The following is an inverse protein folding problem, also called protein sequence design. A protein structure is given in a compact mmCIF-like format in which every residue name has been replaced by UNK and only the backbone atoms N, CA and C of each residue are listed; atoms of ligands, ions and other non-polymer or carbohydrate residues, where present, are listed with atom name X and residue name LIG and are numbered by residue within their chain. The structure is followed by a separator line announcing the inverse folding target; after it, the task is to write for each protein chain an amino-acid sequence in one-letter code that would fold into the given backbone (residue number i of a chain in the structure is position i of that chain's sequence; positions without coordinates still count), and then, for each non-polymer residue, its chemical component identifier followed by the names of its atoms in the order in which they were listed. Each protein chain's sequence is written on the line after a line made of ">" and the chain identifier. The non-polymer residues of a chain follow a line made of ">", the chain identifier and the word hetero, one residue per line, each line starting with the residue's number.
data_IF_819175231546
#
_entry.id   IF_819175231546
#
_cell.length_a   1.000
_cell.length_b   1.000
_cell.length_c   1.000
_cell.angle_alpha   90.00
_cell.angle_beta   90.00
_cell.angle_gamma   90.00
#
_symmetry.space_group_name_H-M   'P 1'
#
loop_
_entity.id
_entity.type
_entity.pdbx_description
1 polymer ?
#
# COMPACT_ATOMS: atom_id res chain seq x y z
N UNK A 1 -4.98 -10.68 11.10
CA UNK A 1 -4.80 -10.28 8.97
C UNK A 1 -5.23 -9.39 8.84
N UNK A 2 -4.28 -8.77 8.02
CA UNK A 2 -4.15 -7.74 7.38
C UNK A 2 -5.50 -7.27 6.47
N UNK A 3 -5.51 -6.02 6.08
CA UNK A 3 -6.53 -5.74 5.22
C UNK A 3 -5.95 -5.62 3.78
N UNK A 4 -4.73 -5.52 3.67
CA UNK A 4 -4.43 -5.50 2.53
C UNK A 4 -3.27 -5.91 2.30
N UNK A 5 -2.47 -6.97 0.64
CA UNK A 5 -1.53 -7.94 0.87
C UNK A 5 -1.17 -7.81 -0.42
N UNK A 6 0.14 -8.46 -0.19
CA UNK A 6 1.13 -7.72 -1.69
C UNK A 6 0.15 -8.74 -2.85
N UNK A 7 0.33 -8.00 -3.76
CA UNK A 7 -1.14 -8.29 -4.79
C UNK A 7 -2.38 -8.05 -5.59
N UNK A 8 -2.71 -6.87 -4.09
CA UNK A 8 -3.67 -6.67 -4.03
C UNK A 8 -3.83 -5.17 -5.14
N UNK A 9 -5.08 -4.92 -5.70
CA UNK A 9 -5.27 -3.69 -6.35
C UNK A 9 -5.47 -2.46 -5.28
N UNK A 10 -4.98 -1.79 -5.17
CA UNK A 10 -5.82 -0.72 -4.35
C UNK A 10 -6.06 0.90 -5.00
N UNK A 11 -6.72 1.90 -4.61
CA UNK A 11 -6.88 2.84 -4.92
C UNK A 11 -6.46 3.91 -3.94
N UNK A 12 -5.27 4.62 -4.65
CA UNK A 12 -4.76 5.89 -3.35
C UNK A 12 -5.88 6.80 -3.16
N UNK A 13 -6.40 7.68 -2.78
CA UNK A 13 -6.91 8.33 -1.90
C UNK A 13 -6.18 9.91 -1.97
N UNK A 14 -5.22 9.78 -1.08
CA UNK A 14 -4.74 11.13 -1.02
C UNK A 14 -3.38 11.43 -1.30
N UNK A 15 -2.91 12.25 -2.38
CA UNK A 15 -1.31 12.71 -2.62
C UNK A 15 -1.75 13.53 -3.82
N UNK A 16 -0.36 13.61 -3.63
CA UNK A 16 -0.19 14.63 -5.32
C UNK A 16 -0.14 14.26 -6.66
N UNK A 17 -0.03 12.33 -6.60
CA UNK A 17 -0.62 11.76 -7.64
C UNK A 17 -2.10 11.54 -8.08
N UNK A 18 -3.04 11.47 -6.90
CA UNK A 18 -3.95 11.10 -6.52
C UNK A 18 -5.06 12.10 -7.10
N UNK A 19 -4.03 13.27 -6.78
CA UNK A 19 -4.90 14.93 -6.75
C UNK A 19 -4.59 15.29 -8.55
N UNK A 20 -3.59 14.75 -9.01
CA UNK A 20 -3.40 15.05 -10.39
C UNK A 20 -4.06 14.15 -11.23
N UNK A 21 -4.49 12.85 -10.79
CA UNK A 21 -5.27 11.82 -11.18
C UNK A 21 -6.82 12.57 -11.37
N UNK A 22 -6.92 13.13 -10.59
CA UNK A 22 -8.22 13.83 -10.04
C UNK A 22 -8.99 14.74 -11.16
N UNK A 23 -7.59 15.39 -11.51
CA UNK A 23 -8.16 16.84 -12.24
C UNK A 23 -8.52 16.63 -13.70
N UNK A 24 -7.85 15.16 -14.26
CA UNK A 24 -7.91 14.36 -15.24
C UNK A 24 -9.05 13.04 -15.34
N UNK A 25 -10.00 13.60 -14.56
CA UNK A 25 -11.41 12.48 -13.66
C UNK A 25 -11.03 10.59 -13.82
N UNK A 26 -9.82 11.39 -13.08
CA UNK A 26 -9.47 9.66 -13.63
C UNK A 26 -8.90 9.17 -12.01
N UNK A 27 -9.07 7.68 -11.76
CA UNK A 27 -8.58 6.99 -10.33
C UNK A 27 -7.54 6.50 -10.35
N UNK A 28 -6.99 7.02 -9.39
CA UNK A 28 -5.37 6.14 -9.15
C UNK A 28 -5.38 4.97 -8.75
N UNK A 29 -5.22 4.07 -9.43
CA UNK A 29 -4.81 2.28 -9.01
C UNK A 29 -3.82 2.03 -9.36
N UNK A 30 -3.32 0.71 -8.82
CA UNK A 30 -2.47 0.23 -8.27
C UNK A 30 -2.11 -1.19 -7.84
N UNK A 31 -1.26 -1.91 -8.33
CA UNK A 31 -1.37 -3.10 -7.67
C UNK A 31 0.03 -3.17 -6.42
N UNK A 32 -0.19 -3.78 -5.31
CA UNK A 32 0.43 -4.01 -3.84
C UNK A 32 1.78 -4.70 -4.16
N UNK A 33 2.75 -3.74 -4.40
CA UNK A 33 4.44 -4.52 -4.30
C UNK A 33 4.48 -4.88 -3.42
N UNK A 34 4.24 -4.36 -2.34
CA UNK A 34 4.70 -4.89 -1.03
C UNK A 34 4.61 -4.07 0.35
N UNK A 35 3.78 -5.02 1.53
CA UNK A 35 3.47 -4.22 3.09
C UNK A 35 4.37 -3.98 3.54
N UNK A 36 4.91 -2.67 4.41
CA UNK A 36 5.33 -2.68 5.10
C UNK A 36 5.05 -2.53 6.63
N UNK A 37 5.52 -3.30 7.37
CA UNK A 37 4.57 -3.51 8.49
C UNK A 37 5.05 -2.00 9.49
N UNK A 38 4.19 -1.53 10.10
CA UNK A 38 4.11 -0.69 11.25
C UNK A 38 4.53 -1.20 12.60
N UNK A 39 5.48 -0.28 13.35
CA UNK A 39 5.47 -1.06 15.02
C UNK A 39 5.71 0.48 15.99
N UNK A 40 4.96 -0.13 17.20
CA UNK A 40 5.04 0.60 18.16
C UNK A 40 6.52 0.99 18.96
N UNK A 41 6.68 2.38 18.97
CA UNK A 41 8.19 2.66 19.42
C UNK A 41 8.46 2.88 20.67
N UNK A 42 9.40 2.74 21.26
CA UNK A 42 9.65 3.46 23.41
C UNK A 42 10.23 4.41 23.11
N UNK A 43 10.70 4.75 23.84
CA UNK A 43 11.56 6.25 23.78
C UNK A 43 12.89 5.94 23.67
N UNK A 44 13.26 4.70 23.69
CA UNK A 44 14.58 4.58 23.35
C UNK A 44 14.59 3.84 21.54
N UNK A 45 13.71 4.34 20.94
CA UNK A 45 13.74 4.30 19.94
C UNK A 45 13.65 2.56 19.32
N UNK A 46 13.29 1.34 20.56
CA UNK A 46 13.29 0.19 20.15
C UNK A 46 11.77 -0.40 19.51
N UNK A 47 11.76 -1.55 19.00
CA UNK A 47 10.60 -1.89 18.58
C UNK A 47 9.48 -2.26 19.62
N UNK A 48 8.77 -2.19 19.86
CA UNK A 48 7.89 -3.04 21.26
C UNK A 48 6.83 -3.24 21.28
N UNK A 49 6.16 -4.05 20.00
CA UNK A 49 5.13 -4.71 19.35
C UNK A 49 4.15 -4.33 18.02
N UNK A 50 3.70 -4.76 17.37
CA UNK A 50 3.24 -4.32 16.19
C UNK A 50 2.25 -3.14 16.03
N UNK A 51 2.16 -2.47 14.84
CA UNK A 51 1.05 -1.38 15.31
C UNK A 51 0.15 -1.44 13.84
N UNK A 52 -1.21 -1.78 13.21
CA UNK A 52 -1.44 -1.66 12.26
C UNK A 52 -1.53 -0.13 11.43
N UNK A 53 -1.88 0.56 12.73
CA UNK A 53 -2.04 1.64 11.99
C UNK A 53 -0.73 2.69 11.36
N UNK A 54 0.37 2.24 11.79
CA UNK A 54 1.50 2.77 10.98
C UNK A 54 1.88 2.27 10.08
N UNK A 55 1.22 1.04 8.98
CA UNK A 55 1.64 0.24 8.21
C UNK A 55 1.70 1.20 6.54
N UNK A 56 2.64 0.97 6.00
CA UNK A 56 2.64 1.34 4.81
C UNK A 56 2.63 0.70 3.66
N UNK A 57 2.01 1.20 1.95
CA UNK A 57 2.04 0.19 0.99
C UNK A 57 3.10 0.54 0.13
N UNK A 58 3.37 0.02 -1.02
CA UNK A 58 4.37 0.11 -1.68
C UNK A 58 3.38 0.24 -2.80
N UNK A 59 2.85 1.15 -3.58
CA UNK A 59 2.19 0.70 -5.02
C UNK A 59 2.66 1.14 -6.03
N UNK A 60 2.99 0.11 -7.40
CA UNK A 60 3.64 -0.25 -8.45
C UNK A 60 3.12 1.50 -9.08
N UNK A 61 4.05 2.13 -9.43
CA UNK A 61 4.14 3.17 -10.36
C UNK A 61 3.43 4.38 -9.78
N UNK A 62 3.27 4.28 -8.04
CA UNK A 62 2.44 5.15 -7.57
C UNK A 62 3.74 6.06 -6.81
N UNK A 63 3.51 7.25 -6.68
CA UNK A 63 4.46 8.07 -5.44
C UNK A 63 6.06 7.85 -5.83
N UNK A 64 6.24 8.21 -7.14
CA UNK A 64 7.34 8.11 -7.85
C UNK A 64 8.40 9.25 -6.87
N UNK A 65 9.67 8.71 -6.68
CA UNK A 65 10.64 9.36 -6.01
C UNK A 65 12.11 9.78 -6.90
N UNK A 66 12.76 10.33 -7.04
CA UNK A 66 14.44 10.68 -7.48
C UNK A 66 15.41 10.58 -6.62
N UNK A 67 15.98 9.17 -6.63
CA UNK A 67 16.99 8.79 -5.93
C UNK A 67 18.47 9.12 -6.15
N UNK A 68 19.32 10.43 -6.16
CA UNK A 68 20.60 10.32 -6.38
C UNK A 68 21.78 9.73 -5.92
N UNK A 69 22.12 8.48 -5.98
CA UNK A 69 22.85 7.71 -5.81
C UNK A 69 24.37 8.11 -6.14
N UNK A 70 25.37 8.01 -5.15
CA UNK A 70 27.21 7.88 -5.68
C UNK A 70 27.36 6.97 -5.86
N UNK A 71 28.57 7.06 -6.40
CA UNK A 71 29.24 5.54 -6.80
C UNK A 71 30.07 5.13 -5.07
N UNK A 72 29.98 3.91 -5.22
CA UNK A 72 30.69 3.21 -3.70
C UNK A 72 31.27 2.61 -3.95
N UNK A 73 32.13 2.33 -4.61
CA UNK A 73 33.49 1.47 -5.17
C UNK A 73 32.25 -0.21 -5.39
N UNK A 74 31.28 -0.50 -5.24
CA UNK A 74 31.15 -1.40 -5.45
C UNK A 74 30.46 -1.14 -6.69
N UNK A 75 30.83 -2.27 -7.65
CA UNK A 75 30.59 -2.57 -9.30
C UNK A 75 28.88 -2.58 -9.94
N UNK A 76 28.35 -3.54 -8.44
CA UNK A 76 26.91 -3.84 -8.55
C UNK A 76 25.93 -2.64 -8.25
N UNK A 77 26.61 -1.34 -7.27
CA UNK A 77 25.81 0.03 -7.28
C UNK A 77 25.13 0.47 -8.45
N UNK A 78 23.97 0.91 -8.81
CA UNK A 78 23.82 1.52 -9.39
C UNK A 78 23.85 2.88 -9.07
N UNK A 79 24.18 3.95 -9.95
CA UNK A 79 24.66 5.03 -9.72
C UNK A 79 23.94 6.44 -10.89
N UNK A 80 23.48 7.61 -10.34
CA UNK A 80 22.78 8.37 -11.09
C UNK A 80 21.69 8.57 -10.48
N UNK A 81 20.23 9.35 -11.48
CA UNK A 81 19.10 9.78 -10.70
C UNK A 81 18.50 7.98 -10.75
N UNK A 82 18.15 7.95 -9.95
CA UNK A 82 16.93 5.88 -9.49
C UNK A 82 15.73 6.50 -9.52
N UNK A 83 15.01 6.48 -10.30
CA UNK A 83 13.21 6.20 -9.72
C UNK A 83 13.24 4.98 -8.73
N UNK A 84 12.50 5.54 -7.50
CA UNK A 84 11.59 4.46 -6.84
C UNK A 84 10.27 4.78 -6.69
N UNK A 85 9.33 3.62 -6.23
CA UNK A 85 8.10 3.80 -5.28
C UNK A 85 8.42 4.35 -4.18
N UNK A 86 7.93 5.55 -3.97
CA UNK A 86 7.93 5.41 -2.20
C UNK A 86 6.84 4.60 -1.42
N UNK A 87 6.69 4.58 -0.34
CA UNK A 87 5.76 3.77 0.30
C UNK A 87 4.43 4.98 1.07
N UNK A 88 3.43 4.24 0.80
CA UNK A 88 2.34 4.96 1.05
C UNK A 88 1.65 4.82 2.43
N UNK A 89 1.39 5.69 3.60
CA UNK A 89 0.19 5.29 4.39
C UNK A 89 -0.61 3.89 4.34
N UNK A 90 -0.82 3.56 5.02
CA UNK A 90 -2.08 2.81 4.72
C UNK A 90 -3.37 3.04 5.03
N UNK A 91 -3.78 4.25 5.12
CA UNK A 91 -5.03 5.23 5.21
C UNK A 91 -5.15 5.79 4.59
N UNK A 92 -4.37 5.93 3.57
CA UNK A 92 -4.46 6.93 2.28
C UNK A 92 -4.54 5.82 0.73
N UNK A 93 -4.70 4.31 1.02
CA UNK A 93 -5.72 3.58 0.14
C UNK A 93 -6.46 2.71 0.56
N UNK A 94 -7.23 2.51 -0.32
CA UNK A 94 -8.17 2.39 -0.21
C UNK A 94 -8.30 0.66 -1.63
N UNK A 95 -8.65 -0.64 -0.57
CA UNK A 95 -8.71 -2.23 -1.67
C UNK A 95 -10.13 -1.56 -2.71
N UNK A 96 -9.61 -2.16 -3.70
CA UNK A 96 -10.48 -2.34 -5.07
C UNK A 96 -10.72 -3.81 -5.17
N UNK A 97 -12.32 -3.55 -4.85
CA UNK A 97 -13.05 -4.96 -4.85
C UNK A 97 -12.74 -5.96 -6.41
N UNK A 98 -12.37 -7.02 -6.44
CA UNK A 98 -12.37 -7.64 -7.26
C UNK A 98 -13.52 -8.33 -7.92
N UNK A 99 -14.22 -8.32 -7.72
CA UNK A 99 -15.87 -8.34 -8.01
C UNK A 99 -16.47 -7.25 -8.74
N UNK A 100 -16.79 -6.49 -7.54
CA UNK A 100 -17.37 -5.04 -7.78
C UNK A 100 -16.36 -3.92 -8.66
N UNK A 101 -15.68 -3.96 -8.92
CA UNK A 101 -14.13 -3.51 -8.72
C UNK A 101 -14.49 -1.83 -8.57
N UNK A 102 -15.04 -1.54 -7.57
CA UNK A 102 -15.14 -0.46 -6.20
C UNK A 102 -13.77 -0.50 -5.52
N UNK A 103 -13.49 0.86 -5.01
CA UNK A 103 -12.86 0.90 -3.79
C UNK A 103 -13.72 0.87 -2.89
N UNK A 104 -13.01 0.28 -1.54
CA UNK A 104 -14.28 -0.19 -0.64
C UNK A 104 -12.98 -0.72 0.71
N UNK A 105 -13.86 -0.28 1.68
CA UNK A 105 -13.06 -0.59 3.24
C UNK A 105 -13.36 -2.27 3.48
N UNK A 106 -12.30 -3.04 3.37
CA UNK A 106 -12.22 -4.49 3.95
C UNK A 106 -13.01 -4.73 5.48
N UNK A 107 -14.14 -5.25 5.15
CA UNK A 107 -14.28 -6.19 6.82
C UNK A 107 -13.96 -7.70 6.72
N UNK A 108 -14.01 -8.40 7.32
CA UNK A 108 -13.30 -9.38 8.15
C UNK A 108 -14.64 -10.19 9.00
N UNK A 109 -14.87 -11.77 8.23
CA UNK A 109 -15.78 -12.57 8.88
C UNK A 109 -15.41 -13.56 8.75
N UNK A 110 -15.87 -14.66 9.23
CA UNK A 110 -15.66 -16.60 9.73
C UNK A 110 -16.08 -17.04 8.86
N UNK A 111 -15.68 -17.56 7.74
CA UNK A 111 -16.58 -18.73 6.74
C UNK A 111 -15.51 -20.15 6.94
N UNK A 112 -16.03 -21.32 7.42
CA UNK A 112 -15.38 -22.26 7.24
C UNK A 112 -14.18 -22.58 8.52
N UNK A 113 -14.40 -21.78 9.62
CA UNK A 113 -13.50 -21.44 10.79
C UNK A 113 -12.55 -20.52 10.12
N UNK A 114 -12.38 -20.00 9.09
CA UNK A 114 -10.97 -19.07 8.73
C UNK A 114 -11.31 -17.87 8.55
N UNK A 115 -10.62 -16.54 9.00
CA UNK A 115 -11.23 -15.35 9.28
C UNK A 115 -10.59 -14.92 7.39
N UNK A 116 -11.87 -14.52 6.92
CA UNK A 116 -11.73 -14.10 5.75
C UNK A 116 -11.69 -12.72 5.13
N UNK A 117 -11.28 -11.75 3.99
CA UNK A 117 -11.93 -10.91 4.09
C UNK A 117 -13.03 -10.94 3.36
N UNK A 118 -13.48 -9.40 3.24
CA UNK A 118 -15.20 -9.16 2.53
C UNK A 118 -14.56 -7.89 1.89
N UNK A 119 -15.35 -7.58 1.01
CA UNK A 119 -16.24 -6.64 0.47
C UNK A 119 -17.21 -5.90 1.36
N UNK A 120 -17.52 -4.70 1.82
CA UNK A 120 -18.69 -4.52 2.28
C UNK A 120 -19.65 -3.75 1.88
N UNK A 121 -19.50 -3.58 -0.21
CA UNK A 121 -19.93 -3.18 -1.13
C UNK A 121 -20.94 -4.20 -1.51
N UNK A 122 -20.42 -5.34 -2.55
CA UNK A 122 -20.72 -6.16 -2.44
C UNK A 122 -20.96 -7.67 -1.59
N UNK A 123 -20.64 -7.24 -0.84
CA UNK A 123 -20.53 -8.92 0.83
C UNK A 123 -19.47 -10.11 -0.19
N UNK A 124 -18.99 -9.68 -1.39
CA UNK A 124 -17.63 -11.01 -1.87
C UNK A 124 -17.04 -11.01 -1.05
N UNK A 125 -16.24 -12.12 -1.01
CA UNK A 125 -15.17 -12.80 -0.02
C UNK A 125 -13.79 -12.42 -0.93
N UNK A 126 -13.33 -11.66 -0.59
CA UNK A 126 -11.70 -11.08 -0.48
C UNK A 126 -10.84 -11.78 -0.48
N UNK A 127 -9.76 -13.04 -1.58
CA UNK A 127 -8.94 -13.65 -1.24
C UNK A 127 -7.08 -13.41 -0.98
#
# INVERSE_FOLDING_TARGET
>A
MERIKKGDTVEVQVGRDAAAARREGKKLRGTVHRVIPGYKIDRYHRRVGRDHNKDRVVVQGVNLIIKHQRRTGDIRTQVGRIEREAPVHISNVMLVCPSCKEATRVGFRFEDGRKVRYCKKCDATIE
#
